data_IF_912056582626
#
_entry.id   IF_912056582626
#
_cell.length_a   1.000
_cell.length_b   1.000
_cell.length_c   1.000
_cell.angle_alpha   90.00
_cell.angle_beta   90.00
_cell.angle_gamma   90.00
#
_symmetry.space_group_name_H-M   'P 1'
#
loop_
_entity.id
_entity.type
_entity.pdbx_description
1 polymer ?
#
# COMPACT_ATOMS: atom_id res chain seq x y z
N UNK A 1 -37.41 27.76 -12.20
CA UNK A 1 -36.29 28.50 -11.47
C UNK A 1 -35.07 27.64 -11.76
N UNK A 2 -34.58 28.30 -12.42
CA UNK A 2 -33.13 27.60 -12.45
C UNK A 2 -32.27 27.13 -11.68
N UNK A 3 -31.70 25.87 -11.86
CA UNK A 3 -30.39 25.33 -10.99
C UNK A 3 -29.58 26.04 -11.18
N UNK A 4 -29.58 26.20 -9.39
CA UNK A 4 -27.87 26.77 -9.07
C UNK A 4 -27.32 25.59 -7.93
N UNK A 5 -26.82 24.49 -8.56
CA UNK A 5 -26.23 23.75 -7.99
C UNK A 5 -25.26 22.85 -8.77
N UNK A 6 -24.78 23.93 -9.69
CA UNK A 6 -23.18 22.84 -10.34
C UNK A 6 -22.40 23.87 -9.03
N UNK A 7 -22.31 23.37 -7.70
CA UNK A 7 -20.98 23.79 -7.17
C UNK A 7 -19.70 23.56 -7.96
N UNK A 8 -18.59 23.88 -8.54
CA UNK A 8 -17.83 23.21 -8.91
C UNK A 8 -17.06 22.65 -8.21
N UNK A 9 -17.16 21.17 -8.15
CA UNK A 9 -16.38 20.39 -7.55
C UNK A 9 -14.79 20.56 -8.12
N UNK A 10 -13.98 21.71 -7.40
CA UNK A 10 -12.73 21.73 -8.28
C UNK A 10 -11.95 20.65 -7.47
N UNK A 11 -11.49 19.66 -8.17
CA UNK A 11 -10.98 18.41 -8.39
C UNK A 11 -9.55 18.79 -7.44
N UNK A 12 -9.35 18.37 -5.97
CA UNK A 12 -7.91 18.57 -5.11
C UNK A 12 -7.06 17.50 -5.43
N UNK A 13 -5.80 17.91 -6.42
CA UNK A 13 -4.84 16.77 -6.87
C UNK A 13 -3.92 17.49 -6.31
N UNK A 14 -2.67 16.59 -6.68
CA UNK A 14 -1.09 17.16 -6.03
C UNK A 14 -0.51 18.36 -6.77
N UNK A 15 -1.08 18.86 -7.41
CA UNK A 15 -0.42 20.28 -7.64
C UNK A 15 -0.08 21.26 -6.71
N UNK A 16 -1.13 21.04 -5.56
CA UNK A 16 -0.80 21.58 -4.04
C UNK A 16 0.11 21.11 -3.14
N UNK A 17 1.28 21.31 -2.91
CA UNK A 17 2.38 21.17 -2.42
C UNK A 17 1.53 20.69 -0.55
N UNK A 18 0.18 21.19 0.06
CA UNK A 18 -0.26 20.67 1.18
C UNK A 18 -0.49 19.07 0.56
N UNK A 19 -1.78 19.19 -0.48
CA UNK A 19 -1.80 17.57 -0.52
C UNK A 19 -0.69 16.66 -1.29
N UNK A 20 0.47 17.09 -1.41
CA UNK A 20 1.79 16.11 -1.60
C UNK A 20 1.88 16.07 -0.44
N UNK A 21 2.02 16.67 1.14
CA UNK A 21 2.51 17.00 2.11
C UNK A 21 1.41 15.84 3.14
N UNK A 22 0.49 15.85 2.73
CA UNK A 22 -0.83 15.06 3.41
C UNK A 22 -0.53 13.41 2.90
N UNK A 23 -0.09 13.09 1.99
CA UNK A 23 0.07 11.86 1.07
C UNK A 23 1.49 11.76 1.65
N UNK A 24 2.57 12.03 1.78
CA UNK A 24 3.69 11.93 2.29
C UNK A 24 3.45 11.47 3.78
N UNK A 25 3.28 12.71 4.12
CA UNK A 25 2.96 11.70 5.86
C UNK A 25 2.13 10.77 6.28
N UNK A 26 0.94 10.66 5.16
CA UNK A 26 0.53 9.20 5.61
C UNK A 26 1.08 8.66 5.14
N UNK A 27 1.74 8.83 4.25
CA UNK A 27 2.59 7.45 3.28
C UNK A 27 3.82 7.15 5.01
N UNK A 28 4.65 8.05 5.04
CA UNK A 28 5.37 7.92 6.53
C UNK A 28 5.17 6.81 7.52
N UNK A 29 3.64 7.11 8.13
CA UNK A 29 3.06 6.45 9.10
C UNK A 29 2.76 5.00 8.63
N UNK A 30 1.86 4.73 7.35
CA UNK A 30 2.29 3.70 6.71
C UNK A 30 3.51 2.46 6.68
N UNK A 31 4.39 3.50 5.68
CA UNK A 31 5.56 3.08 6.23
C UNK A 31 6.50 2.25 7.64
N UNK A 32 6.11 3.36 8.44
CA UNK A 32 6.65 3.32 9.88
C UNK A 32 5.84 2.15 10.28
N UNK A 33 4.56 1.97 10.08
CA UNK A 33 3.69 1.01 10.97
C UNK A 33 4.07 -0.22 10.10
N UNK A 34 3.91 -0.70 8.86
CA UNK A 34 4.53 -1.86 8.29
C UNK A 34 5.78 -1.99 9.00
N UNK A 35 6.68 -1.58 8.68
CA UNK A 35 8.28 -2.06 9.84
C UNK A 35 7.72 -2.61 10.88
N UNK A 36 7.43 -2.07 11.51
CA UNK A 36 6.63 -2.91 12.82
C UNK A 36 6.19 -3.68 12.80
N UNK A 37 5.14 -4.46 11.92
CA UNK A 37 4.82 -5.27 11.94
C UNK A 37 5.07 -6.42 11.00
N UNK A 38 5.90 -6.42 10.31
CA UNK A 38 7.23 -6.80 9.80
C UNK A 38 7.99 -7.72 10.68
N UNK A 39 8.71 -6.60 11.87
CA UNK A 39 9.22 -7.10 13.08
C UNK A 39 8.63 -7.97 13.87
N UNK A 40 7.60 -7.47 14.19
CA UNK A 40 6.79 -8.74 15.14
C UNK A 40 6.08 -9.96 14.24
N UNK A 41 6.76 -10.40 12.91
CA UNK A 41 5.78 -11.29 11.76
C UNK A 41 7.04 -12.27 12.08
N UNK A 42 6.99 -12.73 13.36
CA UNK A 42 7.88 -13.93 13.72
C UNK A 42 7.06 -15.45 13.80
N UNK A 43 8.05 -16.80 13.99
CA UNK A 43 7.56 -17.70 14.48
C UNK A 43 6.62 -17.81 15.60
N UNK A 44 5.38 -18.20 15.61
CA UNK A 44 4.70 -18.48 16.99
C UNK A 44 3.58 -16.59 17.09
N UNK A 45 3.75 -15.87 16.26
CA UNK A 45 2.94 -14.97 15.88
C UNK A 45 1.55 -15.11 16.11
N UNK A 46 0.66 -14.72 16.28
CA UNK A 46 -0.60 -14.56 15.93
C UNK A 46 -1.22 -13.68 14.97
N UNK A 47 -2.14 -14.28 13.72
CA UNK A 47 -2.35 -13.00 12.87
C UNK A 47 -3.14 -11.84 12.85
N UNK A 48 -4.03 -12.47 14.04
CA UNK A 48 -4.92 -11.59 14.38
C UNK A 48 -4.45 -10.66 15.55
N UNK A 49 -3.16 -10.93 16.03
CA UNK A 49 -2.42 -9.59 17.06
C UNK A 49 -1.95 -8.86 15.93
N UNK A 50 -1.08 -9.43 14.84
CA UNK A 50 -0.30 -8.35 14.10
C UNK A 50 -1.69 -7.23 13.63
N UNK A 51 -2.70 -7.97 12.75
CA UNK A 51 -3.32 -7.12 12.35
C UNK A 51 -3.84 -6.25 13.94
N UNK A 52 -4.57 -6.59 14.39
CA UNK A 52 -5.12 -5.67 15.35
C UNK A 52 -3.48 -4.57 15.92
N UNK A 53 -2.50 -4.67 16.05
CA UNK A 53 -1.18 -4.21 16.07
C UNK A 53 -0.89 -3.16 14.81
N UNK A 54 -0.98 -3.56 13.36
CA UNK A 54 -0.98 -2.45 12.52
C UNK A 54 -2.08 -1.60 13.15
N UNK A 55 -3.45 -1.87 13.19
CA UNK A 55 -4.25 -1.03 12.98
C UNK A 55 -4.04 0.07 14.04
N UNK A 56 -3.41 -0.40 15.51
CA UNK A 56 -3.54 -0.04 16.73
C UNK A 56 -2.77 1.90 16.48
N UNK A 57 -1.55 0.96 15.62
CA UNK A 57 -0.42 1.93 15.52
C UNK A 57 -0.66 2.97 14.85
N UNK A 58 -1.16 2.56 13.72
CA UNK A 58 -1.97 3.37 12.71
C UNK A 58 -2.31 4.87 13.86
N UNK A 59 -3.71 4.61 14.34
CA UNK A 59 -4.46 5.28 15.01
C UNK A 59 -3.61 6.11 16.11
N UNK A 60 -2.56 5.48 16.96
CA UNK A 60 -1.57 5.96 17.53
C UNK A 60 -1.05 7.23 17.03
N UNK A 61 -0.52 6.90 15.79
CA UNK A 61 0.83 7.23 15.09
C UNK A 61 -0.27 8.65 14.56
N UNK A 62 -1.51 9.17 14.11
CA UNK A 62 -2.00 9.88 13.82
C UNK A 62 -2.56 10.99 14.28
N UNK A 63 -2.92 10.29 15.67
CA UNK A 63 -3.09 11.30 16.67
C UNK A 63 -2.58 12.52 16.89
N UNK A 64 -1.23 12.46 16.80
CA UNK A 64 -0.06 13.42 17.10
C UNK A 64 -0.18 14.82 15.88
N UNK A 65 -0.46 14.38 14.49
CA UNK A 65 -0.50 14.72 13.11
C UNK A 65 -1.90 15.93 13.01
N UNK A 66 -1.65 17.03 12.72
CA UNK A 66 -2.49 18.29 12.28
C UNK A 66 -3.42 18.36 13.27
N UNK A 67 -2.53 18.14 14.63
CA UNK A 67 -3.53 18.80 16.10
C UNK A 67 -3.89 20.37 16.28
N UNK A 68 -3.75 21.44 15.20
CA UNK A 68 -4.09 22.28 15.28
C UNK A 68 -5.09 22.65 13.93
N UNK A 69 -4.97 21.66 13.49
CA UNK A 69 -6.23 22.05 12.16
C UNK A 69 -7.66 21.60 12.54
N UNK A 70 -8.36 22.26 11.98
CA UNK A 70 -9.43 21.66 12.28
C UNK A 70 -10.21 21.31 11.49
N UNK A 71 -10.95 20.30 11.33
CA UNK A 71 -12.04 19.34 10.44
C UNK A 71 -10.79 18.58 9.71
N UNK A 72 -9.79 17.93 9.95
CA UNK A 72 -8.86 17.28 9.32
C UNK A 72 -8.99 15.64 9.57
N UNK A 73 -9.76 14.78 9.01
CA UNK A 73 -10.16 13.95 8.78
C UNK A 73 -8.91 12.78 9.41
N UNK A 74 -8.21 11.88 10.01
CA UNK A 74 -7.08 11.00 9.64
C UNK A 74 -7.40 9.54 10.70
N UNK A 75 -6.48 8.77 9.75
CA UNK A 75 -6.88 7.19 10.58
C UNK A 75 -6.55 6.25 9.28
N UNK A 76 -6.85 5.00 9.75
CA UNK A 76 -6.52 3.66 8.39
C UNK A 76 -7.18 4.22 7.44
N UNK A 77 -6.74 4.00 6.27
CA UNK A 77 -7.39 4.02 5.08
C UNK A 77 -7.54 2.71 4.09
N UNK A 78 -6.69 1.52 4.53
CA UNK A 78 -6.91 0.19 4.56
C UNK A 78 -6.11 -0.37 5.71
N UNK A 79 -7.51 -1.57 6.17
CA UNK A 79 -7.04 -2.39 7.62
C UNK A 79 -5.69 -3.36 7.50
N UNK A 80 -4.97 -3.52 8.48
CA UNK A 80 -3.88 -4.38 8.38
C UNK A 80 -4.60 -5.81 8.21
N UNK A 81 -4.28 -6.34 7.12
CA UNK A 81 -4.14 -7.38 6.52
C UNK A 81 -3.27 -8.22 6.70
N UNK A 82 -3.24 -9.61 7.52
CA UNK A 82 -1.60 -10.76 6.99
C UNK A 82 -2.40 -11.57 6.29
N UNK A 83 -1.73 -11.99 5.68
CA UNK A 83 -2.30 -13.05 4.48
C UNK A 83 -1.18 -14.64 4.28
N UNK A 84 -1.11 -15.58 4.50
CA UNK A 84 0.01 -16.08 4.69
C UNK A 84 -0.29 -17.58 3.36
N UNK A 85 1.02 -17.39 2.67
CA UNK A 85 1.18 -19.01 1.59
C UNK A 85 0.20 -18.54 0.65
N UNK A 86 -0.40 -19.54 0.54
CA UNK A 86 -1.31 -19.69 -0.73
C UNK A 86 -2.67 -19.10 -0.42
N UNK A 87 -3.17 -17.92 0.74
CA UNK A 87 -4.13 -16.44 0.72
C UNK A 87 -3.52 -15.93 0.21
N UNK A 88 -4.25 -15.02 -1.13
CA UNK A 88 -3.95 -14.13 -1.58
C UNK A 88 -3.92 -12.83 -1.05
N UNK A 89 -5.12 -12.40 -0.56
CA UNK A 89 -5.49 -11.11 0.34
C UNK A 89 -6.39 -11.10 1.36
N UNK A 90 -6.37 -9.87 2.21
CA UNK A 90 -7.11 -9.52 2.61
C UNK A 90 -7.79 -10.33 3.87
N UNK A 91 -6.92 -10.85 4.48
CA UNK A 91 -7.18 -11.72 5.94
C UNK A 91 -7.11 -10.94 7.15
N UNK A 92 -8.08 -10.92 7.65
CA UNK A 92 -7.54 -9.80 9.06
C UNK A 92 -9.26 -10.49 9.82
N UNK A 93 -8.99 -11.89 10.85
CA UNK A 93 -9.95 -12.38 10.94
C UNK A 93 -10.43 -11.39 12.79
N UNK A 94 -11.69 -11.93 13.09
CA UNK A 94 -12.42 -11.85 13.82
C UNK A 94 -11.86 -12.83 15.13
N UNK A 95 -12.42 -12.15 16.66
CA UNK A 95 -11.81 -12.36 17.62
C UNK A 95 -12.31 -13.69 17.93
N UNK A 96 -14.09 -13.93 17.41
CA UNK A 96 -14.37 -15.21 17.60
C UNK A 96 -14.62 -15.87 16.57
N UNK A 97 -13.69 -15.88 15.44
CA UNK A 97 -13.36 -16.94 14.41
C UNK A 97 -12.74 -17.69 14.75
N UNK A 98 -12.92 -19.08 13.99
CA UNK A 98 -11.60 -19.98 14.23
C UNK A 98 -10.67 -19.59 13.60
N UNK A 99 -9.99 -19.23 12.63
CA UNK A 99 -9.05 -18.91 12.10
C UNK A 99 -8.13 -17.96 13.21
N UNK A 100 -8.72 -17.19 14.09
CA UNK A 100 -8.23 -16.05 15.14
C UNK A 100 -7.10 -16.73 15.93
N UNK A 101 -7.13 -18.04 15.97
CA UNK A 101 -6.11 -18.61 16.43
C UNK A 101 -4.72 -19.62 15.39
N UNK A 102 -4.66 -19.04 14.57
CA UNK A 102 -3.79 -19.48 13.05
C UNK A 102 -2.53 -18.32 13.73
N UNK A 103 -1.38 -18.79 13.80
CA UNK A 103 0.01 -19.02 14.33
C UNK A 103 1.46 -18.38 12.71
N UNK A 104 2.17 -17.78 12.81
CA UNK A 104 2.88 -17.70 11.84
C UNK A 104 4.01 -18.80 12.13
N UNK A 105 4.85 -19.61 11.37
CA UNK A 105 5.86 -20.55 11.57
C UNK A 105 6.85 -20.13 10.17
N UNK A 106 7.95 -20.56 10.59
CA UNK A 106 9.10 -20.26 10.24
C UNK A 106 8.79 -21.27 9.12
N UNK A 107 9.01 -20.31 7.48
CA UNK A 107 9.59 -20.45 6.12
C UNK A 107 7.78 -20.17 5.67
N UNK A 108 6.95 -19.69 6.28
CA UNK A 108 5.86 -19.18 6.04
C UNK A 108 6.04 -17.78 4.58
N UNK A 109 5.72 -17.80 3.77
CA UNK A 109 5.45 -16.49 2.95
C UNK A 109 4.11 -15.69 3.52
N UNK A 110 4.32 -14.43 4.11
CA UNK A 110 3.65 -13.98 5.02
C UNK A 110 3.28 -12.09 4.22
N UNK A 111 2.02 -11.79 3.28
CA UNK A 111 1.65 -11.13 2.79
C UNK A 111 1.28 -9.95 3.95
N UNK A 112 1.55 -8.59 4.15
CA UNK A 112 1.60 -7.62 5.29
C UNK A 112 1.31 -6.42 4.59
N UNK A 113 -0.34 -6.28 4.49
CA UNK A 113 -0.89 -4.25 3.87
C UNK A 113 -1.45 -3.97 4.75
N UNK A 114 -1.23 -2.71 4.86
CA UNK A 114 -1.75 -1.51 5.66
C UNK A 114 -1.37 -0.52 4.78
N UNK A 115 -2.83 0.55 5.56
CA UNK A 115 -2.67 2.14 4.94
C UNK A 115 -3.02 3.23 6.03
N UNK A 116 -2.71 4.28 5.68
CA UNK A 116 -2.76 5.42 6.11
C UNK A 116 -3.38 6.62 5.81
N UNK A 117 -4.76 7.51 5.90
CA UNK A 117 -4.97 8.53 5.02
C UNK A 117 -5.37 9.49 6.07
N UNK A 118 -4.64 10.83 5.70
CA UNK A 118 -4.87 12.23 6.00
C UNK A 118 -5.34 13.02 5.03
N UNK A 119 -6.88 13.83 6.11
CA UNK A 119 -7.60 14.52 5.22
C UNK A 119 -8.08 13.85 3.63
N UNK A 120 -8.54 12.52 3.86
CA UNK A 120 -8.74 12.02 2.72
C UNK A 120 -7.86 11.55 1.85
N UNK A 121 -6.58 11.57 2.04
CA UNK A 121 -5.10 11.67 1.07
C UNK A 121 -4.68 10.12 1.85
N UNK A 122 -4.82 8.83 1.01
CA UNK A 122 -4.24 7.75 1.38
C UNK A 122 -3.12 6.86 0.88
N UNK A 123 -2.24 6.60 1.68
CA UNK A 123 -1.11 5.83 1.47
C UNK A 123 -1.27 4.25 1.67
N UNK A 124 -0.95 3.22 0.64
CA UNK A 124 -1.23 2.24 1.33
C UNK A 124 0.13 1.68 0.59
N UNK A 125 0.10 0.38 1.65
CA UNK A 125 1.46 0.01 1.46
C UNK A 125 1.60 -1.58 1.85
N UNK A 126 2.22 -2.56 0.97
CA UNK A 126 2.32 -3.80 1.10
C UNK A 126 3.31 -4.59 0.66
N UNK A 127 4.09 -5.71 1.59
CA UNK A 127 5.24 -6.20 1.39
C UNK A 127 5.17 -7.98 1.34
N UNK A 128 6.10 -8.30 1.20
CA UNK A 128 5.78 -10.01 1.39
C UNK A 128 7.53 -10.51 1.93
N UNK A 129 7.10 -10.94 3.13
CA UNK A 129 8.20 -11.62 3.68
C UNK A 129 8.43 -13.44 3.59
N UNK A 130 9.40 -13.78 4.21
CA UNK A 130 9.31 -15.02 4.68
C UNK A 130 9.54 -15.45 5.91
N UNK A 131 9.06 -15.79 7.27
CA UNK A 131 9.26 -15.66 8.58
C UNK A 131 10.76 -16.51 8.89
N UNK A 132 11.68 -15.97 9.50
CA UNK A 132 12.58 -16.73 9.87
C UNK A 132 13.58 -16.57 9.16
N UNK A 133 13.79 -15.82 7.91
CA UNK A 133 14.58 -15.52 6.62
C UNK A 133 15.77 -14.41 7.26
N UNK A 134 16.72 -14.57 7.02
CA UNK A 134 17.92 -13.40 7.46
C UNK A 134 19.00 -13.51 6.55
N UNK A 135 20.09 -12.55 6.68
CA UNK A 135 21.09 -12.63 5.97
C UNK A 135 21.87 -14.03 6.08
N UNK A 136 21.92 -14.47 7.23
CA UNK A 136 22.13 -15.73 7.70
C UNK A 136 21.79 -16.79 7.25
N UNK A 137 20.44 -17.09 6.81
CA UNK A 137 18.96 -17.61 6.62
C UNK A 137 18.51 -17.31 5.17
N UNK A 138 19.20 -17.20 4.03
CA UNK A 138 18.69 -16.51 2.41
C UNK A 138 17.18 -17.73 2.27
N UNK A 139 16.38 -17.18 1.97
CA UNK A 139 15.38 -17.58 1.06
C UNK A 139 15.96 -17.95 -0.27
N UNK A 140 15.58 -19.02 -0.86
CA UNK A 140 15.70 -19.70 -1.87
C UNK A 140 15.26 -20.58 -2.50
N UNK A 141 15.61 -20.71 -3.70
CA UNK A 141 14.27 -21.76 -5.14
C UNK A 141 13.56 -21.10 -5.23
N UNK A 142 12.33 -21.67 -5.76
CA UNK A 142 10.74 -21.10 -5.56
C UNK A 142 10.34 -19.93 -5.25
N UNK A 143 10.46 -20.28 -3.62
CA UNK A 143 9.72 -19.02 -2.84
C UNK A 143 11.27 -17.57 -3.13
N UNK A 144 12.20 -17.76 -3.41
CA UNK A 144 12.77 -16.64 -4.17
C UNK A 144 12.82 -16.28 -5.43
N UNK A 145 12.51 -17.08 -6.39
CA UNK A 145 11.93 -17.21 -7.93
C UNK A 145 10.65 -16.06 -7.71
N UNK A 146 9.89 -16.29 -6.38
CA UNK A 146 8.65 -15.71 -6.83
C UNK A 146 8.75 -14.41 -6.37
N UNK A 147 9.37 -14.12 -5.24
CA UNK A 147 9.52 -12.80 -4.47
C UNK A 147 10.31 -11.60 -4.86
N UNK A 148 11.68 -12.44 -5.78
CA UNK A 148 12.48 -11.62 -7.41
C UNK A 148 11.27 -11.13 -8.33
N UNK A 149 10.65 -12.24 -8.92
CA UNK A 149 9.49 -11.85 -9.80
C UNK A 149 8.92 -10.82 -9.45
N UNK A 150 8.12 -10.86 -8.33
CA UNK A 150 6.99 -10.02 -7.97
C UNK A 150 7.75 -8.62 -7.75
N UNK A 151 8.47 -8.36 -7.33
CA UNK A 151 10.14 -7.35 -6.67
C UNK A 151 10.17 -6.49 -8.09
N UNK A 152 10.61 -7.22 -9.12
CA UNK A 152 10.82 -6.61 -10.60
C UNK A 152 9.55 -6.23 -11.42
N UNK A 153 8.71 -7.19 -11.31
CA UNK A 153 7.37 -6.26 -11.72
C UNK A 153 6.93 -5.07 -11.15
N UNK A 154 6.99 -4.89 -10.04
CA UNK A 154 6.55 -3.88 -9.27
C UNK A 154 7.35 -2.49 -10.05
N UNK A 155 8.72 -2.83 -9.75
CA UNK A 155 9.83 -2.05 -10.55
C UNK A 155 9.67 -1.20 -11.74
N UNK A 156 9.39 -2.09 -12.41
CA UNK A 156 8.34 -2.29 -13.84
C UNK A 156 7.92 -1.34 -14.07
N UNK A 157 6.67 -1.94 -13.55
CA UNK A 157 5.41 -0.74 -13.37
C UNK A 157 5.68 0.36 -12.50
N UNK A 158 5.88 0.99 -11.47
CA UNK A 158 6.73 2.09 -10.86
C UNK A 158 7.05 2.89 -12.01
N UNK A 159 8.06 2.42 -12.73
CA UNK A 159 8.66 3.18 -14.31
C UNK A 159 7.93 3.38 -15.49
N UNK A 160 6.77 2.41 -15.65
CA UNK A 160 5.83 2.51 -16.50
C UNK A 160 4.70 3.37 -16.60
N UNK A 161 4.32 3.44 -14.69
CA UNK A 161 3.20 4.22 -14.62
C UNK A 161 3.92 5.74 -14.55
N UNK A 162 3.90 6.35 -15.81
CA UNK A 162 3.66 7.82 -15.50
C UNK A 162 2.86 8.56 -16.61
N UNK A 163 2.92 9.85 -16.73
CA UNK A 163 2.25 10.32 -18.17
C UNK A 163 2.62 10.05 -19.28
N UNK A 164 1.69 10.03 -20.10
CA UNK A 164 1.86 9.47 -21.82
C UNK A 164 2.15 8.00 -21.86
N UNK A 165 1.77 7.54 -21.31
CA UNK A 165 1.98 5.86 -20.72
C UNK A 165 0.58 5.46 -20.93
N UNK A 166 0.52 4.07 -21.65
CA UNK A 166 -0.85 3.22 -21.09
C UNK A 166 -0.70 2.33 -19.95
N UNK A 167 -2.28 1.85 -19.67
CA UNK A 167 -2.15 0.59 -18.59
C UNK A 167 -1.96 -0.55 -18.71
N UNK A 168 -2.07 -1.08 -20.20
CA UNK A 168 -1.63 -2.23 -21.09
C UNK A 168 -0.38 -2.74 -21.10
N UNK A 169 0.48 -1.44 -21.47
CA UNK A 169 1.81 -1.78 -21.29
C UNK A 169 2.30 -2.34 -19.96
N UNK A 170 1.80 -1.68 -18.66
CA UNK A 170 1.93 -1.98 -17.62
C UNK A 170 1.86 -3.45 -17.49
N UNK A 171 0.36 -4.16 -17.84
CA UNK A 171 -0.19 -5.10 -17.64
C UNK A 171 0.64 -6.76 -18.46
N UNK A 172 1.01 -6.14 -19.65
CA UNK A 172 2.16 -6.90 -20.33
C UNK A 172 3.64 -7.06 -19.78
N UNK A 173 3.92 -6.38 -19.70
CA UNK A 173 5.25 -6.10 -19.09
C UNK A 173 5.41 -7.02 -17.96
N UNK A 174 4.45 -6.94 -16.42
CA UNK A 174 4.29 -7.83 -15.37
C UNK A 174 4.04 -9.10 -15.79
N UNK A 175 3.39 -9.28 -16.72
CA UNK A 175 3.92 -11.08 -17.14
C UNK A 175 4.52 -11.98 -17.67
N UNK A 176 5.49 -10.82 -18.64
CA UNK A 176 6.78 -10.95 -19.16
C UNK A 176 7.18 -11.76 -18.12
N UNK A 177 7.41 -10.45 -16.95
CA UNK A 177 8.52 -10.58 -15.84
C UNK A 177 8.11 -12.11 -15.33
N UNK A 178 6.72 -11.77 -15.08
CA UNK A 178 6.40 -13.64 -14.30
C UNK A 178 6.94 -14.68 -14.60
N UNK A 179 6.61 -14.63 -15.78
CA UNK A 179 6.99 -15.77 -16.67
C UNK A 179 8.63 -15.93 -16.83
N UNK A 180 8.80 -15.18 -16.75
CA UNK A 180 10.65 -15.65 -16.89
C UNK A 180 11.52 -15.96 -15.24
N UNK A 181 10.46 -15.88 -14.39
CA UNK A 181 10.73 -16.50 -12.94
C UNK A 181 9.94 -18.33 -13.15
N UNK A 182 8.87 -18.33 -13.86
CA UNK A 182 8.39 -19.69 -13.73
C UNK A 182 6.81 -19.27 -12.80
N UNK A 183 6.18 -18.18 -13.02
CA UNK A 183 5.46 -17.68 -11.94
C UNK A 183 4.25 -17.23 -12.93
N UNK A 184 3.12 -16.87 -12.72
CA UNK A 184 2.22 -15.97 -13.20
C UNK A 184 1.56 -14.77 -11.75
N UNK A 185 1.58 -13.76 -12.94
CA UNK A 185 0.72 -12.81 -12.19
C UNK A 185 -1.11 -13.03 -11.99
N UNK A 186 -1.46 -12.52 -10.83
CA UNK A 186 -2.50 -13.04 -10.56
C UNK A 186 -3.67 -12.50 -11.21
N UNK A 187 -4.56 -13.49 -11.64
CA UNK A 187 -5.38 -12.76 -12.60
C UNK A 187 -6.36 -11.96 -12.01
N UNK A 188 -7.08 -10.81 -12.83
CA UNK A 188 -8.18 -10.02 -12.27
C UNK A 188 -7.73 -9.24 -11.19
N UNK A 189 -6.63 -8.97 -10.27
CA UNK A 189 -6.15 -7.94 -9.68
C UNK A 189 -5.97 -6.64 -9.89
N UNK A 190 -6.60 -5.81 -9.54
CA UNK A 190 -6.58 -4.34 -9.88
C UNK A 190 -5.41 -3.19 -8.66
N UNK A 191 -5.07 -2.75 -9.59
CA UNK A 191 -4.42 -1.27 -9.31
C UNK A 191 -5.10 -0.27 -9.85
N UNK A 192 -5.56 0.86 -8.31
CA UNK A 192 -6.41 1.93 -9.21
C UNK A 192 -5.48 3.31 -8.88
N UNK A 193 -6.18 4.31 -9.61
CA UNK A 193 -5.97 5.56 -9.04
C UNK A 193 -6.40 5.87 -8.45
N UNK A 194 -5.91 6.69 -7.47
CA UNK A 194 -6.44 7.27 -5.76
C UNK A 194 -7.16 8.59 -5.90
N UNK A 195 -7.60 9.19 -5.12
CA UNK A 195 -8.44 10.48 -5.08
C UNK A 195 -8.59 11.09 -3.40
N UNK A 196 -8.91 12.41 -3.46
CA UNK A 196 -9.45 12.19 -1.91
C UNK A 196 -11.03 11.41 -1.82
N UNK A 197 -10.56 10.46 -0.64
CA UNK A 197 -11.47 9.82 -0.07
C UNK A 197 -11.97 8.64 -1.31
N UNK A 198 -11.23 8.55 -2.18
CA UNK A 198 -11.45 7.39 -2.71
C UNK A 198 -9.96 6.43 -3.14
N UNK A 199 -10.14 5.21 -2.69
CA UNK A 199 -9.12 4.50 -3.50
C UNK A 199 -8.97 3.35 -4.95
N UNK A 200 -10.16 3.50 -4.74
CA UNK A 200 -10.74 2.94 -6.22
C UNK A 200 -10.71 3.83 -6.80
N UNK A 201 -10.33 4.57 -7.99
CA UNK A 201 -10.85 5.56 -8.87
C UNK A 201 -11.35 4.99 -10.49
N UNK A 202 -11.48 5.54 -11.30
CA UNK A 202 -11.60 5.37 -12.51
C UNK A 202 -10.94 4.94 -13.25
N UNK A 203 -9.21 4.89 -13.40
CA UNK A 203 -8.36 4.48 -14.07
C UNK A 203 -7.86 3.27 -13.41
N UNK A 204 -7.92 2.12 -14.20
CA UNK A 204 -7.09 1.14 -13.15
C UNK A 204 -6.48 0.17 -14.13
N UNK A 205 -5.46 -0.81 -13.74
CA UNK A 205 -4.37 -1.94 -14.30
C UNK A 205 -4.60 -2.74 -14.02
N UNK A 206 -5.23 -3.80 -14.83
CA UNK A 206 -5.33 -5.01 -14.56
C UNK A 206 -4.14 -6.00 -14.45
N UNK A 207 -3.57 -6.87 -13.74
CA UNK A 207 -3.32 -8.06 -13.74
C UNK A 207 -3.82 -9.46 -14.35
N UNK A 208 -2.98 -9.93 -15.17
CA UNK A 208 -3.20 -11.36 -16.53
C UNK A 208 -5.02 -11.41 -16.64
N UNK A 209 -5.26 -10.26 -17.11
CA UNK A 209 -6.82 -10.05 -17.72
C UNK A 209 -7.27 -11.79 -18.34
N UNK A 210 -8.45 -12.33 -18.05
CA UNK A 210 -8.91 -13.03 -18.88
C UNK A 210 -10.13 -12.34 -20.02
N UNK A 211 -10.39 -13.09 -20.89
CA UNK A 211 -11.15 -12.61 -22.05
C UNK A 211 -12.53 -12.01 -21.83
N UNK A 212 -12.92 -12.39 -20.57
CA UNK A 212 -13.75 -11.95 -20.25
C UNK A 212 -13.99 -10.49 -19.31
N UNK A 213 -12.79 -10.55 -18.96
CA UNK A 213 -12.25 -8.98 -18.05
C UNK A 213 -11.94 -7.82 -18.79
N UNK A 214 -12.70 -7.38 -19.32
CA UNK A 214 -12.41 -5.91 -20.23
C UNK A 214 -12.14 -4.69 -19.38
N UNK A 215 -10.79 -4.17 -19.24
CA UNK A 215 -11.18 -2.72 -18.31
C UNK A 215 -10.51 -1.68 -20.26
N UNK A 216 -10.81 -0.55 -19.80
CA UNK A 216 -10.67 0.46 -20.73
C UNK A 216 -9.01 0.13 -20.95
N UNK A 217 -8.57 1.03 -21.97
CA UNK A 217 -7.41 1.32 -22.11
C UNK A 217 -7.12 3.08 -21.80
N UNK A 218 -6.18 2.99 -20.95
CA UNK A 218 -6.14 4.62 -20.20
C UNK A 218 -4.56 5.14 -20.26
N UNK A 219 -4.72 6.40 -20.62
CA UNK A 219 -3.60 6.59 -20.66
C UNK A 219 -3.19 7.61 -18.77
N UNK A 220 -2.47 7.48 -18.64
CA UNK A 220 -1.70 7.99 -17.16
C UNK A 220 -1.60 9.78 -17.43
N UNK A 221 -2.01 10.64 -16.89
CA UNK A 221 -2.17 11.52 -16.46
C UNK A 221 -0.88 12.27 -15.53
N UNK A 222 -0.56 13.65 -15.73
CA UNK A 222 0.15 14.39 -14.75
C UNK A 222 -0.77 14.71 -13.56
N UNK A 223 0.04 14.87 -11.78
CA UNK A 223 -1.15 15.28 -11.18
C UNK A 223 -1.74 13.99 -10.57
N UNK A 224 -2.28 12.80 -11.30
CA UNK A 224 -2.56 11.44 -10.66
C UNK A 224 -1.67 10.86 -9.59
N UNK A 225 -2.35 9.85 -8.77
CA UNK A 225 -1.95 8.89 -7.54
C UNK A 225 -1.95 7.70 -7.96
N UNK A 226 -1.51 7.04 -8.10
CA UNK A 226 -1.72 5.39 -7.85
C UNK A 226 -1.20 4.69 -6.57
N UNK A 227 -2.49 3.48 -6.72
CA UNK A 227 -1.94 2.48 -5.99
C UNK A 227 -1.85 1.21 -6.65
N UNK A 228 -0.72 1.00 -6.62
CA UNK A 228 0.19 0.26 -7.28
C UNK A 228 0.32 -1.14 -6.87
N UNK A 229 -0.63 -2.25 -7.12
CA UNK A 229 -0.85 -3.49 -6.02
C UNK A 229 -0.44 -4.94 -7.32
N UNK A 230 0.99 -5.01 -6.87
CA UNK A 230 1.18 -6.14 -8.09
C UNK A 230 0.74 -7.60 -6.96
N UNK A 231 0.52 -8.64 -7.51
CA UNK A 231 0.03 -9.80 -7.13
C UNK A 231 0.94 -11.02 -8.15
N UNK A 232 2.17 -11.82 -7.36
CA UNK A 232 2.13 -12.87 -8.12
C UNK A 232 2.09 -14.26 -7.63
N UNK A 233 2.10 -15.39 -8.33
CA UNK A 233 1.49 -16.54 -7.81
C UNK A 233 2.64 -17.50 -8.13
N UNK A 234 3.22 -18.84 -7.61
CA UNK A 234 3.39 -19.48 -8.04
C UNK A 234 2.73 -20.51 -8.59
N UNK A 235 1.42 -20.51 -8.46
CA UNK A 235 1.10 -21.80 -9.29
C UNK A 235 0.22 -20.66 -10.05
N UNK A 236 -1.06 -21.74 -10.62
CA UNK A 236 -2.02 -20.58 -12.13
C UNK A 236 -2.19 -19.28 -12.03
N UNK A 237 -2.09 -19.07 -10.76
CA UNK A 237 -2.62 -17.16 -10.62
C UNK A 237 -4.23 -16.90 -11.08
N UNK A 238 -4.72 -18.09 -10.28
CA UNK A 238 -6.51 -18.16 -10.54
C UNK A 238 -7.24 -18.13 -9.15
N UNK A 239 -7.35 -16.78 -8.71
CA UNK A 239 -8.27 -16.74 -7.25
C UNK A 239 -9.29 -17.69 -7.69
N UNK A 240 -9.32 -17.99 -5.87
CA UNK A 240 -10.64 -19.17 -6.34
C UNK A 240 -10.92 -18.47 -4.74
N UNK A 241 -12.57 -18.24 -4.67
CA UNK A 241 -12.92 -18.54 -2.80
C UNK A 241 -12.83 -19.15 -1.63
N UNK A 242 -12.18 -18.83 -0.80
CA UNK A 242 -11.75 -19.57 0.34
C UNK A 242 -12.93 -19.67 1.45
N UNK A 243 -13.04 -20.34 2.99
CA UNK A 243 -13.94 -20.82 3.50
C UNK A 243 -13.91 -19.99 4.52
N UNK A 244 -12.36 -19.08 4.30
CA UNK A 244 -12.03 -17.88 5.60
C UNK A 244 -13.54 -16.68 5.20
N UNK A 245 -13.52 -16.21 6.39
CA UNK A 245 -14.38 -15.52 6.63
C UNK A 245 -14.16 -13.90 6.00
N UNK A 246 -15.15 -13.40 5.53
CA UNK A 246 -14.47 -11.72 4.72
C UNK A 246 -15.05 -10.85 6.07
N UNK A 247 -14.40 -10.06 6.44
CA UNK A 247 -14.20 -9.08 7.68
C UNK A 247 -13.88 -7.93 7.09
N UNK A 248 -13.24 -7.63 6.35
CA UNK A 248 -12.94 -6.76 5.14
C UNK A 248 -14.04 -5.84 4.68
N UNK A 249 -14.67 -4.58 4.72
CA UNK A 249 -15.38 -4.17 3.57
C UNK A 249 -15.06 -2.56 3.41
N UNK A 250 -16.16 -1.82 2.59
CA UNK A 250 -15.50 -0.57 2.49
C UNK A 250 -17.35 0.07 2.81
N UNK A 251 -17.56 0.86 2.77
CA UNK A 251 -18.90 2.23 2.22
C UNK A 251 -18.74 2.46 0.79
N UNK A 252 -20.02 1.74 0.12
CA UNK A 252 -20.30 2.58 -1.02
C UNK A 252 -21.15 3.77 -0.95
N UNK A 253 -21.34 4.64 -2.04
CA UNK A 253 -22.25 5.81 -2.88
C UNK A 253 -23.67 5.36 -2.82
N UNK A 254 -23.98 3.66 -2.84
CA UNK A 254 -25.64 3.11 -2.68
C UNK A 254 -25.87 3.88 -1.57
N UNK A 255 -27.58 4.22 -1.77
CA UNK A 255 -28.39 4.71 -0.66
C UNK A 255 -29.46 3.21 -0.81
N UNK A 256 -29.62 2.96 0.31
CA UNK A 256 -30.86 2.34 0.46
C UNK A 256 -31.70 2.34 2.07
N UNK A 257 -32.86 1.88 2.06
CA UNK A 257 -33.19 2.09 3.52
C UNK A 257 -33.61 0.75 4.66
N UNK A 258 -32.23 0.89 4.94
CA UNK A 258 -32.17 -0.79 6.01
C UNK A 258 -33.54 -0.84 6.72
N UNK A 259 -34.15 -2.15 7.13
CA UNK A 259 -35.29 -2.80 7.52
C UNK A 259 -34.43 -3.01 9.06
N UNK A 260 -33.28 -3.41 9.12
CA UNK A 260 -33.39 -4.02 10.80
C UNK A 260 -32.73 -2.82 11.36
N UNK A 261 -33.16 -2.74 12.85
CA UNK A 261 -32.47 -1.79 13.70
C UNK A 261 -31.06 -1.67 13.74
N UNK A 262 -30.41 -3.21 14.43
CA UNK A 262 -29.01 -3.51 14.49
C UNK A 262 -28.54 -2.94 13.01
N UNK A 263 -29.13 -3.42 11.31
CA UNK A 263 -27.96 -2.94 10.57
C UNK A 263 -28.15 -1.07 10.67
N UNK A 264 -28.93 -0.86 10.26
CA UNK A 264 -29.16 0.79 10.61
C UNK A 264 -28.18 1.37 11.86
N UNK A 265 -28.21 0.51 12.82
CA UNK A 265 -27.03 1.08 14.14
C UNK A 265 -25.36 0.78 13.22
N UNK A 266 -25.36 -0.40 12.53
CA UNK A 266 -23.91 -0.78 11.99
C UNK A 266 -23.54 0.51 11.25
N UNK A 267 -24.55 0.36 10.15
CA UNK A 267 -24.49 1.54 9.04
C UNK A 267 -23.88 2.89 9.51
N UNK A 268 -24.56 3.76 10.47
CA UNK A 268 -24.51 4.34 11.05
C UNK A 268 -22.86 4.64 11.41
N UNK A 269 -22.25 3.21 12.48
CA UNK A 269 -20.95 3.58 13.03
C UNK A 269 -20.53 3.41 11.90
N UNK A 270 -20.20 2.45 10.96
CA UNK A 270 -19.17 2.54 9.64
C UNK A 270 -18.95 4.14 9.14
N UNK A 271 -20.19 4.61 8.79
CA UNK A 271 -20.64 5.92 8.06
C UNK A 271 -19.75 7.05 9.23
N UNK A 272 -19.81 6.84 10.26
CA UNK A 272 -18.75 7.89 10.95
C UNK A 272 -17.68 7.99 11.32
N UNK A 273 -17.02 6.42 11.50
CA UNK A 273 -16.16 5.79 11.69
C UNK A 273 -15.50 5.93 10.62
N UNK A 274 -15.19 4.95 9.48
CA UNK A 274 -14.63 5.04 8.19
C UNK A 274 -14.83 5.73 7.14
N UNK A 275 -15.50 6.48 7.10
CA UNK A 275 -16.17 7.29 6.14
C UNK A 275 -16.25 6.59 4.32
N UNK A 276 -14.84 6.82 3.66
CA UNK A 276 -15.38 6.20 2.62
C UNK A 276 -13.85 4.82 2.48
N UNK A 277 -13.43 4.84 3.45
CA UNK A 277 -12.16 3.61 3.43
C UNK A 277 -12.46 2.17 3.85
N UNK A 278 -12.00 1.44 3.16
CA UNK A 278 -11.86 0.02 3.85
C UNK A 278 -11.76 -0.07 5.66
N UNK A 279 -12.48 -1.01 6.19
CA UNK A 279 -12.24 -1.00 8.02
C UNK A 279 -12.54 -2.42 7.61
N UNK A 280 -12.31 -3.10 8.77
CA UNK A 280 -12.27 -4.70 9.37
C UNK A 280 -13.52 -4.32 10.38
N UNK A 281 -14.20 -5.58 10.39
CA UNK A 281 -15.80 -5.84 11.13
C UNK A 281 -14.66 -5.37 12.50
N UNK A 282 -13.72 -5.90 13.12
CA UNK A 282 -12.80 -6.33 14.61
C UNK A 282 -12.82 -4.58 14.92
N UNK A 283 -13.03 -3.79 14.23
CA UNK A 283 -13.39 -2.25 14.29
C UNK A 283 -14.51 -1.55 14.91
N UNK A 284 -15.45 -2.25 14.59
CA UNK A 284 -16.55 -2.31 15.33
C UNK A 284 -16.81 -2.52 16.68
N UNK A 285 -17.54 -1.79 17.49
CA UNK A 285 -17.84 -1.94 18.65
C UNK A 285 -18.33 -2.86 19.17
N UNK A 286 -19.44 -3.58 18.92
CA UNK A 286 -20.32 -4.75 19.15
C UNK A 286 -19.90 -5.80 17.72
N UNK A 287 -19.24 -6.82 18.14
CA UNK A 287 -18.59 -8.32 16.98
C UNK A 287 -20.06 -8.74 16.95
N UNK A 288 -20.98 -8.81 17.68
CA UNK A 288 -22.43 -9.69 17.31
C UNK A 288 -22.93 -8.98 16.78
N UNK A 289 -23.12 -7.91 16.75
CA UNK A 289 -24.04 -6.75 16.05
C UNK A 289 -23.67 -6.10 14.69
N UNK A 290 -22.18 -6.61 14.84
CA UNK A 290 -21.32 -6.23 13.25
C UNK A 290 -21.71 -7.44 12.50
N UNK A 291 -21.19 -8.92 12.92
CA UNK A 291 -21.92 -9.68 12.07
C UNK A 291 -23.49 -10.17 11.84
N UNK A 292 -24.37 -9.27 12.22
CA UNK A 292 -26.01 -9.45 12.19
C UNK A 292 -26.14 -8.60 11.06
N UNK A 293 -25.61 -7.17 11.24
CA UNK A 293 -25.59 -6.10 10.46
C UNK A 293 -25.54 -5.81 8.93
N UNK A 294 -24.06 -6.32 9.33
CA UNK A 294 -23.41 -6.38 7.70
C UNK A 294 -24.18 -7.15 7.08
N UNK A 295 -24.77 -8.28 7.38
CA UNK A 295 -25.41 -8.87 6.07
C UNK A 295 -26.21 -8.04 5.26
N UNK A 296 -26.94 -7.35 5.84
CA UNK A 296 -28.24 -6.38 4.93
C UNK A 296 -27.60 -5.36 4.46
N UNK A 297 -26.62 -5.02 4.84
CA UNK A 297 -25.54 -3.83 4.17
C UNK A 297 -24.86 -4.19 2.86
N UNK A 298 -24.57 -5.55 2.90
CA UNK A 298 -23.90 -6.29 2.01
C UNK A 298 -24.71 -6.40 0.75
N UNK A 299 -26.02 -7.02 1.23
CA UNK A 299 -27.01 -7.09 0.30
C UNK A 299 -27.67 -6.55 -0.75
N UNK A 300 -27.78 -5.46 0.09
CA UNK A 300 -27.76 -3.94 -0.87
C UNK A 300 -27.32 -2.91 -1.39
N UNK A 301 -25.88 -3.86 -1.29
CA UNK A 301 -24.70 -2.80 -1.20
C UNK A 301 -24.29 -1.71 -1.05
N UNK A 302 -25.04 -1.26 0.20
CA UNK A 302 -24.51 -0.46 1.16
C UNK A 302 -22.74 -0.38 1.53
N UNK A 303 -22.32 -1.33 1.33
CA UNK A 303 -20.92 -1.67 1.88
C UNK A 303 -20.50 -3.38 0.41
N UNK A 304 -19.42 -2.94 0.67
CA UNK A 304 -18.52 -4.04 -0.40
C UNK A 304 -18.34 -4.33 0.34
N UNK A 305 -17.65 -6.02 0.12
CA UNK A 305 -16.53 -6.86 0.68
C UNK A 305 -15.52 -6.72 0.10
N UNK A 306 -14.48 -6.65 0.78
CA UNK A 306 -13.07 -7.25 0.29
C UNK A 306 -12.66 -8.66 0.57
N UNK A 307 -13.12 -9.55 -0.64
CA UNK A 307 -13.13 -10.82 -0.98
C UNK A 307 -11.65 -11.43 -0.40
N UNK A 308 -11.80 -12.65 0.67
CA UNK A 308 -10.51 -13.55 0.65
C UNK A 308 -10.24 -14.10 -0.33
N UNK A 309 -9.70 -14.48 -1.01
CA UNK A 309 -8.71 -15.52 -2.34
C UNK A 309 -7.78 -15.70 -1.82
N UNK A 310 -7.80 -17.49 -2.08
CA UNK A 310 -6.93 -18.15 -2.42
C UNK A 310 -6.23 -18.79 -3.45
N UNK A 311 -5.13 -19.02 -3.58
CA UNK A 311 -4.59 -20.09 -4.65
C UNK A 311 -4.33 -21.89 -3.96
N UNK A 312 -4.01 -22.28 -4.90
CA UNK A 312 -3.79 -23.63 -4.84
C UNK A 312 -2.89 -24.26 -3.21
N UNK A 313 -3.48 -24.99 -2.30
CA UNK A 313 -3.00 -25.33 -1.51
C UNK A 313 -1.32 -25.88 -1.94
N UNK A 314 -0.41 -25.87 -1.19
CA UNK A 314 0.91 -25.79 -1.40
C UNK A 314 2.11 -24.81 -2.48
N UNK A 315 0.63 -24.05 -3.32
CA UNK A 315 1.19 -22.54 -3.01
C UNK A 315 1.39 -21.38 -2.67
N UNK A 316 2.47 -20.28 -3.47
CA UNK A 316 2.56 -19.62 -2.37
C UNK A 316 2.58 -18.22 -3.49
N UNK A 317 1.78 -16.88 -2.88
CA UNK A 317 1.47 -15.52 -3.48
C UNK A 317 2.55 -14.38 -2.75
N UNK A 318 2.90 -13.68 -3.73
CA UNK A 318 4.06 -12.58 -3.19
C UNK A 318 2.92 -11.29 -3.74
N UNK A 319 2.82 -10.25 -2.72
CA UNK A 319 2.26 -8.83 -2.96
C UNK A 319 3.21 -8.15 -2.61
N UNK A 320 3.59 -6.87 -3.68
CA UNK A 320 3.95 -5.67 -3.53
C UNK A 320 3.08 -4.40 -3.85
N UNK A 321 2.96 -3.69 -2.95
CA UNK A 321 1.59 -2.50 -2.93
C UNK A 321 2.57 -1.17 -2.56
N UNK A 322 2.79 -0.56 -3.23
CA UNK A 322 3.03 1.14 -3.80
C UNK A 322 1.90 2.33 -3.71
N UNK A 323 1.90 3.08 -3.35
CA UNK A 323 1.35 4.13 -3.57
C UNK A 323 2.69 5.36 -4.25
N UNK A 324 2.03 5.81 -5.32
CA UNK A 324 3.38 6.63 -6.26
C UNK A 324 2.23 7.97 -6.54
N UNK A 325 2.68 9.29 -6.59
CA UNK A 325 2.63 10.63 -7.16
C UNK A 325 3.14 10.56 -8.18
N UNK A 326 2.41 11.36 -9.51
CA UNK A 326 2.84 11.65 -10.57
C UNK A 326 2.99 12.83 -10.90
N UNK A 327 3.81 13.07 -10.59
CA UNK A 327 4.55 15.20 -10.44
C UNK A 327 4.66 15.48 -11.61
N UNK A 328 4.86 16.48 -11.90
CA UNK A 328 5.44 17.22 -12.95
C UNK A 328 7.23 17.18 -13.14
N UNK A 329 7.41 16.56 -11.71
CA UNK A 329 8.84 16.57 -11.73
C UNK A 329 9.45 15.13 -11.79
N UNK A 330 8.46 14.23 -12.54
CA UNK A 330 8.49 12.71 -12.67
C UNK A 330 7.37 11.78 -11.31
N UNK A 331 7.84 10.47 -11.37
CA UNK A 331 7.01 9.97 -10.48
C UNK A 331 8.13 9.41 -8.96
N UNK A 332 7.09 9.90 -8.21
CA UNK A 332 7.60 10.05 -6.95
C UNK A 332 6.88 8.61 -5.94
N UNK A 333 7.46 7.86 -5.34
CA UNK A 333 7.27 6.46 -4.97
C UNK A 333 7.38 6.75 -3.38
N UNK A 334 6.28 7.11 -2.82
CA UNK A 334 6.25 7.30 -1.12
C UNK A 334 6.45 6.69 -0.29
N UNK A 335 6.12 5.02 -0.36
CA UNK A 335 6.03 3.80 0.25
C UNK A 335 7.03 3.27 -0.34
N UNK A 336 7.36 2.11 0.72
CA UNK A 336 8.52 1.53 0.76
C UNK A 336 8.31 -0.31 1.38
N UNK A 337 8.72 -1.16 0.34
CA UNK A 337 8.18 -2.48 0.25
C UNK A 337 9.45 -3.57 0.82
N UNK A 338 9.93 -2.81 1.63
CA UNK A 338 11.76 -3.58 2.34
C UNK A 338 11.49 -4.78 2.06
N UNK A 339 12.03 -5.31 0.19
CA UNK A 339 12.80 -6.34 -0.69
C UNK A 339 13.98 -5.90 -0.45
N UNK A 340 15.11 -7.25 0.19
CA UNK A 340 16.24 -7.43 0.44
C UNK A 340 16.99 -8.37 -0.45
N UNK A 341 18.08 -8.41 -1.63
CA UNK A 341 18.31 -8.81 -2.39
C UNK A 341 19.59 -9.81 -1.81
N UNK A 342 19.52 -9.31 -0.56
CA UNK A 342 20.74 -10.35 0.45
C UNK A 342 20.11 -11.03 0.67
N UNK A 343 19.10 -10.91 1.54
CA UNK A 343 18.00 -11.99 1.92
C UNK A 343 17.23 -13.06 1.06
N UNK A 344 17.00 -12.32 0.06
CA UNK A 344 16.28 -12.87 -1.12
C UNK A 344 16.97 -13.35 -2.45
N UNK A 345 17.63 -14.51 -2.50
CA UNK A 345 18.14 -15.10 -3.20
C UNK A 345 17.81 -16.12 -4.65
N UNK A 346 17.31 -15.66 -5.49
CA UNK A 346 17.11 -16.56 -6.82
C UNK A 346 18.03 -16.45 -7.81
N UNK A 347 18.34 -17.87 -8.22
CA UNK A 347 19.32 -18.15 -9.25
C UNK A 347 19.10 -17.88 -10.87
N UNK A 348 17.47 -17.48 -10.72
CA UNK A 348 16.68 -17.29 -12.35
C UNK A 348 17.31 -15.72 -12.68
N UNK A 349 16.86 -15.51 -13.96
CA UNK A 349 17.80 -14.08 -14.10
C UNK A 349 16.40 -13.59 -14.71
N UNK A 350 16.01 -12.19 -15.12
CA UNK A 350 15.47 -11.53 -16.48
C UNK A 350 16.77 -11.72 -17.50
N UNK A 351 16.05 -11.95 -18.57
CA UNK A 351 17.13 -12.17 -19.98
C UNK A 351 16.86 -11.35 -20.75
N UNK A 352 15.27 -10.65 -20.99
CA UNK A 352 14.44 -9.56 -21.66
C UNK A 352 15.30 -7.98 -21.77
N UNK A 353 15.98 -7.60 -23.10
CA UNK A 353 16.82 -6.50 -23.08
C UNK A 353 15.92 -5.41 -22.74
N UNK A 354 14.86 -5.40 -23.59
CA UNK A 354 14.24 -4.13 -22.69
C UNK A 354 13.82 -3.70 -21.50
N UNK A 355 13.03 -5.00 -20.65
CA UNK A 355 12.81 -4.73 -19.66
C UNK A 355 13.82 -4.54 -18.45
N UNK A 356 15.01 -5.25 -18.90
CA UNK A 356 16.47 -4.54 -18.26
C UNK A 356 16.85 -3.32 -18.46
N UNK A 357 16.50 -2.48 -19.79
CA UNK A 357 16.24 -1.43 -20.05
C UNK A 357 15.73 -0.63 -18.95
N UNK A 358 14.60 -1.12 -19.20
CA UNK A 358 13.31 -0.05 -17.68
C UNK A 358 13.88 -0.04 -17.22
N UNK A 359 14.52 -1.16 -15.96
CA UNK A 359 14.37 -1.18 -15.06
C UNK A 359 16.18 -0.51 -14.63
N UNK A 360 16.70 -0.35 -15.66
CA UNK A 360 18.10 0.83 -15.48
C UNK A 360 17.37 2.26 -15.39
N UNK A 361 16.39 2.51 -15.74
CA UNK A 361 15.80 3.69 -15.45
C UNK A 361 15.50 4.21 -14.38
N UNK A 362 15.67 5.52 -13.77
CA UNK A 362 15.11 5.94 -12.77
C UNK A 362 13.66 6.31 -12.73
N UNK A 363 13.10 6.12 -11.53
CA UNK A 363 11.72 6.18 -11.47
C UNK A 363 11.15 7.81 -11.64
N UNK A 364 11.93 8.63 -11.13
CA UNK A 364 11.66 9.90 -10.74
C UNK A 364 12.72 10.88 -11.96
N UNK A 365 13.28 11.92 -12.11
CA UNK A 365 14.06 12.76 -12.59
C UNK A 365 15.27 12.89 -12.04
N UNK A 366 16.76 12.30 -12.90
CA UNK A 366 18.00 12.24 -12.41
C UNK A 366 18.14 13.65 -11.72
N UNK A 367 18.59 13.29 -10.62
CA UNK A 367 18.93 14.83 -9.79
C UNK A 367 20.08 15.19 -10.60
N UNK A 368 20.15 16.04 -10.92
CA UNK A 368 21.48 17.20 -12.02
C UNK A 368 22.05 17.25 -10.69
N UNK A 369 23.44 16.61 -11.15
CA UNK A 369 24.56 16.43 -10.37
C UNK A 369 25.10 18.55 -9.99
N UNK A 370 24.51 18.55 -8.91
CA UNK A 370 25.69 19.92 -8.76
C UNK A 370 26.97 19.96 -9.29
N UNK A 371 26.79 20.50 -10.34
CA UNK A 371 28.73 21.08 -10.51
C UNK A 371 29.25 21.51 -9.32
N UNK A 372 30.01 20.30 -8.67
CA UNK A 372 30.48 20.71 -8.08
C UNK A 372 32.05 22.13 -9.11
N UNK A 373 31.46 23.30 -8.74
CA UNK A 373 32.55 24.29 -9.20
C UNK A 373 34.40 24.23 -8.10
N UNK A 374 35.01 22.88 -8.60
CA UNK A 374 36.48 23.63 -8.58
C UNK A 374 36.98 24.74 -8.86
N UNK A 375 37.96 25.23 -7.45
CA UNK A 375 38.35 26.61 -7.40
C UNK A 375 39.32 26.24 -8.69
N UNK A 376 39.77 27.98 -9.32
CA UNK A 376 41.16 27.91 -9.60
C UNK A 376 41.21 29.80 -9.15
N UNK A 377 42.44 29.33 -8.58
CA UNK A 377 43.10 30.57 -7.89
C UNK A 377 43.57 31.73 -8.84
N UNK A 378 43.34 33.09 -8.39
CA UNK A 378 43.85 34.03 -8.46
C UNK A 378 44.38 35.22 -6.96
N UNK A 379 44.92 35.43 -6.66
CA UNK A 379 45.59 36.57 -5.56
C UNK A 379 45.09 37.62 -5.85
N UNK A 380 44.78 38.47 -4.77
CA UNK A 380 45.63 40.02 -4.33
C UNK A 380 44.49 40.10 -3.44
N UNK A 381 45.03 40.94 -2.13
CA UNK A 381 45.01 42.29 -1.21
C UNK A 381 43.47 42.70 -1.44
N UNK A 382 43.33 43.20 0.45
CA UNK A 382 42.69 44.42 0.83
C UNK A 382 41.32 44.45 1.39
N UNK A 383 41.84 44.05 2.92
CA UNK A 383 40.80 45.00 3.90
C UNK A 383 39.86 45.08 4.83
N UNK A 384 39.78 44.71 5.88
CA UNK A 384 38.84 44.86 7.00
C UNK A 384 37.54 45.25 6.54
N UNK A 385 36.68 44.33 7.44
CA UNK A 385 35.84 45.02 8.68
C UNK A 385 35.66 44.04 9.48
N UNK A 386 35.59 44.07 10.70
CA UNK A 386 35.33 43.18 11.95
C UNK A 386 33.19 42.93 12.41
N UNK A 387 32.91 42.05 12.61
CA UNK A 387 32.52 42.01 13.78
C UNK A 387 31.92 40.49 14.16
N UNK A 388 32.17 39.77 15.03
CA UNK A 388 31.61 38.61 15.83
C UNK A 388 29.85 38.59 16.15
N UNK A 389 29.30 37.27 16.34
CA UNK A 389 28.56 37.32 17.59
C UNK A 389 28.15 35.93 17.16
N UNK A 390 28.67 34.65 18.38
CA UNK A 390 28.19 33.19 18.63
C UNK A 390 26.61 32.84 19.00
N UNK A 391 26.46 32.09 18.73
CA UNK A 391 25.34 31.67 19.46
C UNK A 391 25.18 30.25 19.49
N UNK A 392 25.67 29.36 20.83
CA UNK A 392 26.15 28.13 21.11
C UNK A 392 25.34 27.14 21.37
N UNK A 393 25.68 25.69 20.86
CA UNK A 393 25.23 24.69 21.00
C UNK A 393 25.16 23.86 22.56
N UNK A 394 24.49 23.75 23.52
CA UNK A 394 24.97 22.94 24.28
C UNK A 394 23.96 21.27 24.32
N UNK A 395 25.09 20.65 24.46
CA UNK A 395 24.62 18.76 24.24
C UNK A 395 24.03 18.59 25.61
N UNK A 396 23.82 17.72 25.75
CA UNK A 396 23.49 17.10 27.39
C UNK A 396 24.28 15.83 26.86
N UNK A 397 25.36 15.56 27.38
CA UNK A 397 26.05 14.13 27.87
C UNK A 397 25.48 13.09 28.77
N UNK A 398 25.11 12.14 29.58
CA UNK A 398 24.68 11.51 30.38
C UNK A 398 26.17 11.57 31.58
N UNK A 399 26.07 11.52 32.48
CA UNK A 399 26.45 10.35 33.55
C UNK A 399 26.15 9.77 34.51
N UNK A 400 25.87 8.38 34.93
CA UNK A 400 25.82 7.73 35.94
C UNK A 400 26.66 7.78 37.76
N UNK A 401 25.59 7.85 38.61
CA UNK A 401 26.54 7.02 40.04
C UNK A 401 25.75 7.63 41.34
N UNK A 402 25.56 6.82 41.95
CA UNK A 402 24.52 7.03 43.22
C UNK A 402 23.54 5.71 43.62
#
# INVERSE_FOLDING_TARGET
MTDKNSEDNEVITIESDDVVNKYKMAAEVSNCVLKKVVESAVDGAKIIDLCAKGDNLIEENVKYLFTKAKNITKGIAFPTCVSVNHIICHFSPLPSDTDSSEILKNGDVVKIQLGTQIDGFAAIVATTIVVGASKENPVKGRIADLLTAAHLASGAALRLIKPGLDNMKVTDTIQKIAKAFDTNSVEGMLSYQQEKNNIEGKKQIILNPNENQKIDKVEFGENEVYGVDILVSTGEGKPKPTTKRVTVYKKTDITYLLKLKTSRLVYNEISQTFGSFPFPLRALSDEKKAKMGIIECTNHSLVAPYEVYQEKEGEFVAQFFNTILLTKNGTSIITDTLYDPEIIQSDKKLEDEEILQLLSTSVGKPKKKKKKKTNATSTAVGSNDTTKEEVGSTEVSAEASG
#
